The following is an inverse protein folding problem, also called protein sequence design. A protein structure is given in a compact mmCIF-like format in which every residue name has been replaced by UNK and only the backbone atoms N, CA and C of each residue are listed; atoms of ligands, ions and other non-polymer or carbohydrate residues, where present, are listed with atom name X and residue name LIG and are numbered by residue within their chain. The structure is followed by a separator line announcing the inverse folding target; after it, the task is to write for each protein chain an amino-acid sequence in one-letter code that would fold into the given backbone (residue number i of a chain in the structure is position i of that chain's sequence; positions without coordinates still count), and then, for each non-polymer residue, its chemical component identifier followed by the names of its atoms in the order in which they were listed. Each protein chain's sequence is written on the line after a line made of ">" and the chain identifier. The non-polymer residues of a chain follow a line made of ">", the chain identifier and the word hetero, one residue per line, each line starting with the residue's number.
data_IF_620010191096
#
_entry.id   IF_620010191096
#
_cell.length_a   1.000
_cell.length_b   1.000
_cell.length_c   1.000
_cell.angle_alpha   90.00
_cell.angle_beta   90.00
_cell.angle_gamma   90.00
#
_symmetry.space_group_name_H-M   'P 1'
#
loop_
_entity.id
_entity.type
_entity.pdbx_description
1 polymer ?
#
# COMPACT_ATOMS: atom_id res chain seq x y z
N UNK A 1 1.05 -53.29 70.44
CA UNK A 1 -0.18 -52.37 69.63
C UNK A 1 0.52 -51.41 68.27
N UNK A 2 0.69 -52.11 67.20
CA UNK A 2 1.44 -50.97 66.07
C UNK A 2 0.26 -50.61 65.44
N UNK A 3 0.75 -48.90 65.48
CA UNK A 3 -0.43 -48.27 64.71
C UNK A 3 0.55 -47.74 63.28
N UNK A 4 -0.47 -48.24 62.16
CA UNK A 4 0.76 -47.78 60.96
C UNK A 4 0.48 -46.26 60.49
N UNK A 5 1.61 -45.99 60.09
CA UNK A 5 1.54 -44.30 59.60
C UNK A 5 1.45 -44.32 57.74
N UNK A 6 0.13 -43.69 57.31
CA UNK A 6 -0.04 -43.60 55.91
C UNK A 6 -0.24 -42.31 56.09
N UNK A 7 0.52 -41.08 54.97
CA UNK A 7 0.04 -39.75 55.40
C UNK A 7 0.66 -39.27 54.61
N UNK A 8 2.00 -39.57 53.47
CA UNK A 8 3.17 -38.98 52.61
C UNK A 8 3.14 -38.78 50.96
N UNK A 9 2.07 -39.92 50.92
CA UNK A 9 1.73 -39.76 49.38
C UNK A 9 1.27 -39.19 48.56
N UNK A 10 0.11 -38.29 48.86
CA UNK A 10 -0.58 -37.48 48.33
C UNK A 10 -0.61 -35.93 47.66
N UNK A 11 0.15 -35.58 48.85
CA UNK A 11 0.74 -33.66 48.64
C UNK A 11 1.58 -33.76 47.85
N UNK A 12 2.52 -34.89 47.18
CA UNK A 12 3.77 -34.45 46.42
C UNK A 12 3.25 -34.35 44.94
N UNK A 13 2.41 -35.49 44.60
CA UNK A 13 1.60 -35.67 43.25
C UNK A 13 0.68 -34.54 42.85
N UNK A 14 -0.09 -33.43 43.74
CA UNK A 14 -0.65 -32.46 43.31
C UNK A 14 0.30 -31.11 43.29
N UNK A 15 1.67 -31.09 43.63
CA UNK A 15 2.14 -29.93 43.85
C UNK A 15 3.20 -30.62 42.26
N UNK A 16 3.33 -31.29 41.83
CA UNK A 16 3.84 -32.01 40.87
C UNK A 16 2.78 -31.68 39.50
N UNK A 17 1.69 -32.26 40.06
CA UNK A 17 0.62 -31.15 38.50
C UNK A 17 0.71 -29.96 38.44
N UNK A 18 0.50 -29.15 39.39
CA UNK A 18 0.29 -27.93 39.35
C UNK A 18 1.60 -27.30 38.54
N UNK A 19 2.76 -27.94 39.25
CA UNK A 19 4.47 -27.53 38.57
C UNK A 19 3.84 -27.23 37.14
N UNK A 20 3.47 -29.17 37.14
CA UNK A 20 3.72 -29.62 35.18
C UNK A 20 2.57 -28.74 34.13
N UNK A 21 1.35 -28.47 35.13
CA UNK A 21 0.47 -27.26 34.32
C UNK A 21 0.83 -26.34 34.19
N UNK A 22 1.75 -25.49 35.34
CA UNK A 22 2.59 -24.36 35.34
C UNK A 22 3.48 -23.90 34.22
N UNK A 23 4.29 -24.92 33.97
CA UNK A 23 5.24 -25.33 32.66
C UNK A 23 4.35 -25.34 31.42
N UNK A 24 3.60 -25.98 31.39
CA UNK A 24 2.87 -26.20 30.30
C UNK A 24 1.90 -24.86 29.81
N UNK A 25 1.66 -23.97 30.75
CA UNK A 25 0.56 -22.74 30.72
C UNK A 25 1.65 -21.74 30.09
N UNK A 26 2.89 -21.57 30.78
CA UNK A 26 3.75 -20.75 30.81
C UNK A 26 5.08 -20.80 28.81
N UNK A 27 4.82 -22.31 28.60
CA UNK A 27 4.95 -22.84 27.01
C UNK A 27 4.62 -22.44 26.21
N UNK A 28 3.25 -22.58 26.50
CA UNK A 28 1.81 -22.04 25.76
C UNK A 28 2.02 -20.40 25.37
N UNK A 29 1.90 -20.17 26.50
CA UNK A 29 1.86 -18.44 26.36
C UNK A 29 3.48 -17.58 25.57
N UNK A 30 4.16 -18.44 25.92
CA UNK A 30 5.74 -18.11 25.37
C UNK A 30 5.94 -18.78 23.49
N UNK A 31 4.58 -18.82 23.48
CA UNK A 31 4.84 -19.58 21.43
C UNK A 31 3.80 -18.50 21.19
N UNK A 32 3.49 -17.35 21.64
CA UNK A 32 2.41 -16.81 21.03
C UNK A 32 4.18 -15.88 20.31
N UNK A 33 4.25 -16.56 18.77
CA UNK A 33 4.95 -15.58 17.79
C UNK A 33 4.36 -13.91 18.38
N UNK A 34 5.04 -13.33 18.11
CA UNK A 34 4.48 -11.93 17.93
C UNK A 34 4.33 -11.55 16.80
N UNK A 35 2.85 -11.83 16.00
CA UNK A 35 2.14 -11.25 14.92
C UNK A 35 3.18 -10.11 14.30
N UNK A 36 3.77 -10.02 13.30
CA UNK A 36 4.32 -8.51 12.86
C UNK A 36 3.43 -8.05 11.17
N UNK A 37 3.09 -7.00 11.42
CA UNK A 37 2.06 -6.62 10.25
C UNK A 37 3.19 -6.25 8.54
N UNK A 38 2.72 -6.85 7.95
CA UNK A 38 3.55 -6.51 6.72
C UNK A 38 2.99 -5.49 5.75
N UNK A 39 4.17 -4.52 5.28
CA UNK A 39 3.34 -2.87 4.40
C UNK A 39 3.70 -2.90 3.09
N UNK A 40 3.01 -2.81 2.05
CA UNK A 40 3.42 -2.34 0.88
C UNK A 40 2.82 -1.40 0.43
N UNK A 41 4.02 -0.71 -0.07
CA UNK A 41 4.49 1.31 -0.79
C UNK A 41 4.61 0.71 -1.48
N UNK A 42 3.19 0.92 -2.84
CA UNK A 42 3.15 1.58 -4.29
C UNK A 42 3.53 2.42 -4.83
N UNK A 43 4.51 3.26 -5.35
CA UNK A 43 4.36 4.46 -5.73
C UNK A 43 3.69 4.47 -7.38
N UNK A 44 3.32 5.74 -7.55
CA UNK A 44 2.88 6.42 -8.79
C UNK A 44 3.40 6.76 -10.06
N UNK A 45 2.88 7.09 -10.86
CA UNK A 45 3.09 7.15 -12.21
C UNK A 45 4.40 8.78 -12.42
N UNK A 46 5.31 7.97 -13.32
CA UNK A 46 6.74 8.85 -13.05
C UNK A 46 7.46 8.99 -11.92
N UNK A 47 7.42 7.83 -11.04
CA UNK A 47 7.90 8.08 -9.78
C UNK A 47 8.75 6.52 -9.76
N UNK A 48 9.70 6.17 -8.69
CA UNK A 48 10.02 4.51 -8.19
C UNK A 48 9.77 4.63 -6.50
N UNK A 49 10.63 3.61 -6.50
CA UNK A 49 10.10 2.67 -5.18
C UNK A 49 11.47 3.78 -4.10
N UNK A 50 12.16 4.84 -4.40
CA UNK A 50 13.11 5.81 -3.34
C UNK A 50 11.75 6.91 -3.45
N UNK A 51 10.69 7.05 -3.85
CA UNK A 51 10.02 7.89 -3.34
C UNK A 51 9.24 8.39 -1.99
N UNK A 52 9.12 6.76 -1.68
CA UNK A 52 9.02 6.69 0.06
C UNK A 52 10.02 7.40 0.81
N UNK A 53 11.24 7.31 0.10
CA UNK A 53 12.63 7.57 1.17
C UNK A 53 12.75 9.13 1.16
N UNK A 54 12.58 9.45 -0.46
CA UNK A 54 12.52 11.32 -0.63
C UNK A 54 11.59 11.98 0.38
N UNK A 55 10.43 11.52 0.08
CA UNK A 55 9.18 12.24 0.62
C UNK A 55 9.32 12.14 2.52
N UNK A 56 10.03 10.91 2.47
CA UNK A 56 10.30 10.87 4.46
C UNK A 56 9.50 10.22 5.13
N UNK A 57 8.83 9.53 4.19
CA UNK A 57 7.63 8.52 4.82
C UNK A 57 7.95 7.31 5.51
N UNK A 58 8.95 6.86 4.80
CA UNK A 58 9.62 5.51 5.31
C UNK A 58 10.25 6.36 6.99
N UNK A 59 10.60 7.66 7.02
CA UNK A 59 11.29 8.11 7.97
C UNK A 59 10.33 8.06 9.25
N UNK A 60 9.04 8.75 8.90
CA UNK A 60 8.30 8.41 9.95
C UNK A 60 7.34 6.89 10.04
N UNK A 61 7.42 6.43 9.25
CA UNK A 61 6.86 5.03 9.49
C UNK A 61 7.91 4.05 10.13
N UNK A 62 9.41 4.76 10.23
CA UNK A 62 10.56 3.85 10.88
C UNK A 62 9.90 4.65 12.91
N UNK A 63 9.93 5.92 12.87
CA UNK A 63 10.17 6.57 13.64
C UNK A 63 8.59 5.55 14.25
N UNK A 64 7.93 5.50 14.01
CA UNK A 64 6.86 4.91 14.44
C UNK A 64 6.61 3.05 14.46
N UNK A 65 7.86 2.42 14.52
CA UNK A 65 7.82 0.97 14.86
C UNK A 65 7.67 0.16 13.69
N UNK A 66 8.09 0.47 12.17
CA UNK A 66 7.65 0.06 10.96
C UNK A 66 9.33 0.37 10.97
N UNK A 67 10.01 -1.06 10.43
CA UNK A 67 11.19 -1.35 10.00
C UNK A 67 11.76 -1.70 8.52
N UNK A 68 12.20 -0.80 7.90
CA UNK A 68 12.72 -0.90 6.74
C UNK A 68 13.00 -2.05 5.73
N UNK A 69 12.18 -3.27 5.49
CA UNK A 69 12.27 -4.39 5.18
C UNK A 69 13.24 -4.25 3.93
N UNK A 70 13.35 -4.08 2.87
CA UNK A 70 13.67 -3.66 1.69
C UNK A 70 12.92 -2.86 0.77
N UNK A 71 13.39 -3.57 -0.67
CA UNK A 71 12.46 -3.40 -2.20
C UNK A 71 12.37 -4.12 -2.67
N UNK A 72 11.43 -4.57 -2.97
CA UNK A 72 10.83 -5.77 -4.05
C UNK A 72 10.75 -5.39 -5.78
N UNK A 73 11.47 -5.91 -6.36
CA UNK A 73 11.90 -5.57 -7.74
C UNK A 73 11.27 -6.63 -8.57
N UNK A 74 11.18 -6.64 -9.90
CA UNK A 74 10.11 -8.00 -9.83
C UNK A 74 11.27 -9.12 -9.92
N UNK A 75 10.31 -10.11 -8.92
CA UNK A 75 11.48 -11.63 -9.26
C UNK A 75 12.19 -11.28 -7.59
N UNK A 76 12.84 -10.68 -6.76
CA UNK A 76 13.42 -10.48 -6.60
C UNK A 76 13.54 -9.42 -5.24
N UNK A 77 13.60 -9.79 -3.80
CA UNK A 77 13.46 -8.44 -2.85
C UNK A 77 14.72 -8.22 -2.73
N UNK A 78 15.60 -6.80 -2.23
CA UNK A 78 16.58 -6.39 -2.30
C UNK A 78 16.44 -5.84 -0.70
N UNK A 79 17.25 -6.44 0.09
CA UNK A 79 17.09 -6.21 1.73
C UNK A 79 17.55 -4.59 1.45
N UNK A 80 16.77 -3.98 2.59
CA UNK A 80 17.76 -2.68 3.00
C UNK A 80 18.73 -2.95 4.16
N UNK A 81 19.65 -2.50 4.68
CA UNK A 81 20.08 -2.63 6.02
C UNK A 81 19.41 -2.05 6.91
N UNK A 82 18.81 -3.61 7.82
CA UNK A 82 17.89 -3.92 8.43
C UNK A 82 18.27 -2.76 9.89
N UNK A 83 17.47 -1.80 10.02
CA UNK A 83 17.42 -1.36 11.34
C UNK A 83 16.67 -2.72 12.42
N UNK A 84 17.68 -2.88 13.19
CA UNK A 84 17.20 -4.15 14.04
C UNK A 84 15.93 -3.58 14.99
N UNK A 85 14.79 -3.87 15.17
CA UNK A 85 14.01 -3.35 16.88
C UNK A 85 12.88 -3.56 16.43
N UNK A 86 11.82 -3.84 15.41
CA UNK A 86 10.17 -3.79 15.46
C UNK A 86 10.13 -4.84 14.27
N UNK A 87 9.25 -5.31 15.11
CA UNK A 87 7.97 -6.55 14.46
C UNK A 87 7.60 -6.24 13.42
N UNK A 88 6.62 -4.87 12.89
CA UNK A 88 6.19 -4.72 11.78
C UNK A 88 7.13 -4.20 10.70
N UNK A 89 6.78 -4.68 9.63
CA UNK A 89 8.00 -4.87 8.64
C UNK A 89 7.26 -3.76 7.13
N UNK A 90 8.16 -2.77 6.59
CA UNK A 90 7.77 -1.81 5.25
C UNK A 90 8.35 -2.43 4.07
N UNK A 91 8.10 -2.74 2.99
CA UNK A 91 8.72 -2.96 2.08
C UNK A 91 8.51 -1.63 0.64
N UNK A 92 8.89 -0.72 0.14
CA UNK A 92 9.00 -0.40 -1.53
C UNK A 92 9.05 -1.62 -2.38
N UNK A 93 7.75 -1.08 -3.29
CA UNK A 93 7.83 -1.95 -4.50
C UNK A 93 8.39 -1.41 -5.99
N UNK A 94 9.55 -1.33 -6.47
CA UNK A 94 9.59 -0.81 -8.36
C UNK A 94 8.48 -1.48 -8.80
N UNK A 95 8.27 -0.48 -9.55
CA UNK A 95 7.42 -1.09 -10.85
C UNK A 95 7.70 -0.03 -11.87
N UNK A 96 7.45 -0.49 -13.32
CA UNK A 96 7.75 0.34 -14.60
C UNK A 96 6.78 1.00 -14.86
N UNK A 97 6.75 1.98 -13.78
CA UNK A 97 5.67 3.38 -13.86
C UNK A 97 4.72 3.80 -15.52
N UNK A 98 5.74 3.64 -16.10
CA UNK A 98 5.40 4.09 -17.10
C UNK A 98 4.27 2.83 -18.07
N UNK A 99 4.34 2.16 -18.12
CA UNK A 99 3.42 0.91 -18.42
C UNK A 99 2.12 0.67 -18.35
N UNK A 100 1.96 0.30 -19.15
CA UNK A 100 0.14 0.38 -18.99
C UNK A 100 -0.07 -0.62 -17.25
N UNK A 101 -1.19 -0.12 -16.81
CA UNK A 101 -2.06 -0.72 -15.35
C UNK A 101 -1.57 -1.74 -15.14
N UNK A 102 -2.20 -2.86 -16.42
CA UNK A 102 -2.45 -4.68 -16.27
C UNK A 102 -0.48 -4.93 -15.99
N UNK A 103 0.24 -4.14 -16.72
CA UNK A 103 1.43 -4.68 -16.71
C UNK A 103 2.59 -4.46 -15.35
N UNK A 104 2.06 -3.03 -15.26
CA UNK A 104 2.23 -2.97 -13.58
C UNK A 104 2.08 -3.40 -12.26
N UNK A 105 0.26 -4.24 -12.56
CA UNK A 105 -0.34 -5.14 -11.62
C UNK A 105 0.26 -6.49 -11.48
N UNK A 106 0.65 -7.04 -12.55
CA UNK A 106 1.62 -8.29 -12.98
C UNK A 106 2.81 -7.85 -12.27
N UNK A 107 3.61 -7.16 -12.25
CA UNK A 107 4.81 -6.46 -11.30
C UNK A 107 4.17 -7.49 -9.75
N UNK A 108 3.25 -6.07 -9.48
CA UNK A 108 2.72 -6.03 -7.96
C UNK A 108 2.97 -7.64 -7.45
N UNK A 109 1.93 -8.37 -8.01
CA UNK A 109 1.79 -9.53 -8.28
C UNK A 109 2.56 -10.40 -8.11
N UNK A 110 3.77 -10.37 -8.78
CA UNK A 110 5.11 -11.30 -8.36
C UNK A 110 5.82 -11.00 -7.03
N UNK A 111 5.70 -9.06 -6.74
CA UNK A 111 6.17 -9.00 -5.39
C UNK A 111 5.48 -9.44 -4.81
N UNK A 112 4.17 -9.10 -4.46
CA UNK A 112 3.53 -9.86 -3.79
C UNK A 112 3.23 -11.58 -3.10
N UNK A 113 3.57 -12.24 -4.44
CA UNK A 113 4.29 -13.47 -4.12
C UNK A 113 5.34 -13.40 -3.24
N UNK A 114 6.54 -13.09 -3.52
CA UNK A 114 7.54 -12.94 -2.43
C UNK A 114 7.29 -12.66 -1.05
N UNK A 115 6.79 -11.62 -1.04
CA UNK A 115 5.94 -11.17 0.17
C UNK A 115 5.37 -12.27 0.74
N UNK A 116 4.60 -13.28 0.26
CA UNK A 116 3.67 -13.87 0.84
C UNK A 116 4.09 -15.47 1.25
N UNK A 117 5.35 -16.13 0.44
CA UNK A 117 6.03 -16.84 0.21
C UNK A 117 6.84 -16.36 1.62
N UNK A 118 7.20 -15.42 2.33
CA UNK A 118 7.83 -15.21 3.15
C UNK A 118 7.29 -15.10 4.60
N UNK A 119 6.04 -14.15 4.03
CA UNK A 119 5.25 -13.97 5.15
C UNK A 119 3.88 -14.14 4.98
N UNK A 120 3.50 -16.10 5.50
CA UNK A 120 1.93 -16.23 4.81
C UNK A 120 0.95 -15.81 5.44
N UNK A 121 1.41 -15.90 7.08
CA UNK A 121 0.29 -15.66 7.84
C UNK A 121 0.37 -14.51 8.41
N UNK A 122 1.24 -13.42 8.12
CA UNK A 122 0.89 -12.33 8.98
C UNK A 122 -0.01 -11.50 8.41
N UNK A 123 -0.66 -10.44 8.84
CA UNK A 123 -1.34 -9.14 8.48
C UNK A 123 -0.79 -8.63 6.96
N UNK A 124 -1.22 -8.31 5.87
CA UNK A 124 -0.75 -7.52 4.90
C UNK A 124 -1.48 -6.58 4.07
N UNK A 125 -1.02 -5.29 4.14
CA UNK A 125 -1.75 -4.20 4.17
C UNK A 125 -0.77 -3.06 2.57
N UNK A 126 -1.29 -2.84 1.99
CA UNK A 126 -1.23 -2.16 0.74
C UNK A 126 -1.80 -0.96 0.87
N UNK A 127 -0.29 -0.02 0.59
CA UNK A 127 -0.48 1.65 0.51
C UNK A 127 0.05 1.87 -0.79
N UNK A 128 -1.02 2.53 -1.70
CA UNK A 128 -0.69 3.15 -3.35
C UNK A 128 -0.86 4.45 -2.94
N UNK A 129 0.15 5.34 -3.99
CA UNK A 129 0.19 6.87 -3.85
C UNK A 129 -0.05 6.59 -5.21
N UNK A 130 -1.21 7.69 -6.05
CA UNK A 130 -1.96 8.18 -7.14
C UNK A 130 -2.06 7.05 -7.89
N UNK A 131 -1.41 6.70 -9.52
CA UNK A 131 -2.11 5.28 -10.01
C UNK A 131 -1.29 4.36 -9.28
N UNK A 132 -0.12 4.08 -8.14
CA UNK A 132 0.01 2.93 -7.88
C UNK A 132 -1.02 2.52 -6.95
N UNK A 133 -2.12 3.23 -6.05
CA UNK A 133 -3.32 2.89 -5.50
C UNK A 133 -3.98 2.28 -6.29
N UNK A 134 -4.08 2.80 -7.90
CA UNK A 134 -4.79 2.18 -8.06
C UNK A 134 -4.69 0.76 -9.16
N UNK A 135 -3.22 0.26 -9.41
CA UNK A 135 -2.73 -0.87 -9.61
C UNK A 135 -2.40 -1.71 -8.69
N UNK A 136 -2.58 -1.09 -6.94
CA UNK A 136 -2.87 -2.06 -5.47
C UNK A 136 -4.72 -2.41 -5.76
N UNK A 137 -5.45 -1.79 -5.86
CA UNK A 137 -6.82 -2.01 -6.07
C UNK A 137 -6.48 -3.29 -7.03
N UNK A 138 -6.29 -2.76 -8.46
CA UNK A 138 -6.75 -3.67 -9.66
C UNK A 138 -5.94 -5.36 -9.58
N UNK A 139 -4.98 -5.34 -8.40
CA UNK A 139 -4.66 -6.81 -8.25
C UNK A 139 -5.25 -7.50 -7.26
N UNK A 140 -6.50 -7.08 -6.30
CA UNK A 140 -7.39 -7.64 -5.39
C UNK A 140 -8.60 -8.04 -6.05
N UNK A 141 -8.59 -7.16 -7.31
CA UNK A 141 -9.61 -8.19 -8.19
C UNK A 141 -9.32 -9.81 -8.40
N UNK A 142 -10.47 -10.52 -8.37
CA UNK A 142 -10.41 -12.13 -8.27
C UNK A 142 -10.22 -12.87 -7.18
N UNK A 143 -10.55 -12.15 -5.88
CA UNK A 143 -10.95 -12.65 -4.77
C UNK A 143 -9.96 -12.85 -3.78
N UNK A 144 -9.28 -11.58 -4.27
CA UNK A 144 -8.43 -10.88 -3.45
C UNK A 144 -6.96 -12.26 -2.87
N UNK A 145 -6.38 -12.89 -4.13
CA UNK A 145 -5.53 -13.72 -3.66
C UNK A 145 -4.21 -13.92 -2.53
N UNK A 146 -3.79 -12.90 -2.43
CA UNK A 146 -3.07 -12.34 -1.91
C UNK A 146 -3.58 -12.46 -0.02
N UNK A 147 -4.69 -12.97 0.39
CA UNK A 147 -4.98 -12.26 1.43
C UNK A 147 -5.00 -10.92 2.36
N UNK A 148 -4.87 -9.66 1.35
CA UNK A 148 -4.51 -8.39 1.81
C UNK A 148 -5.79 -7.96 2.40
N UNK A 149 -5.77 -7.30 3.95
CA UNK A 149 -6.42 -7.08 5.07
C UNK A 149 -6.79 -5.75 4.39
N UNK A 150 -5.97 -4.78 4.18
CA UNK A 150 -6.36 -3.38 4.03
C UNK A 150 -5.59 -2.62 2.87
N UNK A 151 -6.32 -2.02 2.12
CA UNK A 151 -6.17 -0.86 1.13
C UNK A 151 -6.03 0.22 1.63
N UNK A 152 -4.64 0.95 1.54
CA UNK A 152 -4.75 2.66 1.88
C UNK A 152 -4.80 2.95 0.69
N UNK A 153 -5.33 4.08 -0.01
CA UNK A 153 -4.77 5.15 -1.02
C UNK A 153 -4.50 6.23 -1.00
N UNK A 154 -3.61 6.98 -1.64
CA UNK A 154 -3.30 8.67 -1.34
C UNK A 154 -3.29 8.94 -2.50
N UNK A 155 -4.03 9.97 -2.64
CA UNK A 155 -4.49 10.84 -3.83
C UNK A 155 -4.58 9.80 -5.34
N UNK A 156 -5.42 8.74 -5.54
CA UNK A 156 -5.22 7.84 -6.50
C UNK A 156 -6.50 8.35 -6.99
N UNK A 157 -6.51 8.15 -8.39
CA UNK A 157 -7.20 8.32 -9.66
C UNK A 157 -8.19 7.53 -9.99
N UNK A 158 -9.17 6.95 -8.91
CA UNK A 158 -9.58 5.77 -8.99
C UNK A 158 -11.29 5.58 -10.38
N UNK A 159 -11.46 7.45 -10.45
CA UNK A 159 -12.46 7.36 -11.61
C UNK A 159 -11.58 8.15 -12.89
N UNK A 160 -10.06 8.15 -12.37
CA UNK A 160 -9.25 8.57 -13.59
C UNK A 160 -9.13 10.25 -13.31
N UNK A 161 -8.45 10.99 -14.11
CA UNK A 161 -8.05 12.36 -13.99
C UNK A 161 -7.61 12.83 -15.55
N UNK A 162 -8.47 14.29 -15.66
CA UNK A 162 -8.34 14.61 -17.04
C UNK A 162 -7.10 15.07 -16.91
N UNK A 163 -6.08 15.15 -16.26
CA UNK A 163 -4.46 15.22 -16.86
C UNK A 163 -4.16 14.36 -17.24
N UNK A 164 -4.26 13.02 -17.06
CA UNK A 164 -4.15 11.92 -18.14
C UNK A 164 -4.31 12.05 -19.47
N UNK A 165 -5.22 12.96 -19.87
CA UNK A 165 -5.75 13.34 -21.21
C UNK A 165 -4.76 14.46 -22.14
N UNK A 166 -4.88 15.42 -20.72
CA UNK A 166 -3.81 16.59 -21.63
C UNK A 166 -2.01 15.71 -20.94
N UNK A 167 -1.63 14.87 -20.54
CA UNK A 167 -0.62 14.12 -20.44
C UNK A 167 -0.46 13.58 -22.33
N UNK A 168 -1.87 12.56 -22.44
CA UNK A 168 -1.80 11.75 -24.03
C UNK A 168 -1.59 12.76 -24.90
N UNK A 169 -2.25 13.92 -24.77
CA UNK A 169 -2.52 15.20 -26.00
C UNK A 169 -0.81 15.29 -26.05
N UNK A 170 -0.31 15.92 -24.97
CA UNK A 170 1.30 15.97 -25.03
C UNK A 170 2.27 14.61 -25.83
N UNK A 171 1.96 13.48 -25.77
CA UNK A 171 2.43 12.32 -26.18
C UNK A 171 2.18 12.23 -27.61
N UNK A 172 0.85 12.19 -27.90
CA UNK A 172 0.54 12.05 -29.69
C UNK A 172 1.03 13.14 -30.44
N UNK A 173 1.31 14.82 -29.66
CA UNK A 173 1.83 15.54 -30.70
C UNK A 173 3.14 15.53 -30.65
N UNK A 174 3.82 14.55 -31.77
CA UNK A 174 5.00 14.86 -32.18
C UNK A 174 5.34 15.99 -32.36
N UNK A 175 7.00 16.41 -31.28
CA UNK A 175 7.28 17.53 -31.57
C UNK A 175 7.69 18.22 -32.07
N UNK A 176 7.44 18.59 -33.55
CA UNK A 176 8.45 19.14 -34.50
C UNK A 176 8.27 20.60 -33.93
N UNK A 177 9.57 21.28 -32.93
CA UNK A 177 9.41 22.49 -32.75
C UNK A 177 8.11 23.30 -31.76
N UNK A 178 8.19 23.21 -30.80
CA UNK A 178 7.65 24.45 -29.95
C UNK A 178 8.01 23.63 -28.30
N UNK A 179 8.26 25.51 -27.63
CA UNK A 179 8.50 25.45 -26.37
C UNK A 179 7.29 25.30 -25.96
N UNK A 180 6.50 24.36 -25.59
CA UNK A 180 4.81 24.59 -25.02
C UNK A 180 5.06 23.94 -23.27
N UNK A 181 3.62 24.16 -23.15
CA UNK A 181 2.72 23.53 -21.73
C UNK A 181 3.04 22.37 -21.13
N UNK A 182 3.56 21.15 -22.57
CA UNK A 182 3.76 20.42 -22.03
C UNK A 182 5.39 20.01 -21.20
N UNK A 183 6.46 20.81 -20.92
CA UNK A 183 7.72 20.57 -19.92
C UNK A 183 6.97 20.62 -18.38
N UNK A 184 6.02 21.72 -18.59
CA UNK A 184 5.42 22.06 -17.04
C UNK A 184 4.70 20.84 -16.39
N UNK A 185 3.58 20.15 -17.07
CA UNK A 185 3.08 18.65 -15.95
C UNK A 185 4.56 18.09 -16.50
N UNK A 186 5.28 17.38 -16.93
CA UNK A 186 6.49 16.63 -17.00
C UNK A 186 7.19 17.29 -15.81
N UNK A 187 7.49 18.03 -15.16
CA UNK A 187 7.92 19.00 -14.20
C UNK A 187 7.11 19.20 -12.75
N UNK A 188 5.45 18.48 -12.92
CA UNK A 188 5.12 18.60 -11.50
C UNK A 188 5.15 17.36 -11.13
N UNK A 189 5.13 16.33 -12.48
CA UNK A 189 4.78 15.23 -11.96
C UNK A 189 6.04 14.13 -11.92
N UNK A 190 7.32 14.58 -12.44
CA UNK A 190 8.64 13.81 -12.81
C UNK A 190 9.59 14.98 -12.38
N UNK A 191 9.88 14.77 -11.59
CA UNK A 191 11.24 15.82 -11.00
C UNK A 191 12.44 15.77 -12.22
N UNK A 192 13.03 15.88 -12.62
CA UNK A 192 13.65 15.90 -14.17
C UNK A 192 13.45 16.35 -15.48
N UNK A 193 14.45 15.96 -16.20
CA UNK A 193 14.75 15.93 -17.72
C UNK A 193 13.93 15.41 -18.69
N UNK A 194 13.63 14.26 -18.36
CA UNK A 194 13.78 12.97 -19.25
C UNK A 194 12.30 12.80 -20.57
N UNK A 195 12.43 13.29 -21.71
CA UNK A 195 11.39 13.30 -22.91
C UNK A 195 11.07 11.44 -23.01
N UNK A 196 12.23 10.79 -22.87
CA UNK A 196 12.43 9.64 -22.86
C UNK A 196 10.93 8.95 -22.46
N UNK A 197 10.69 9.50 -21.28
CA UNK A 197 9.96 8.54 -20.26
C UNK A 197 7.84 8.93 -20.76
N UNK A 198 8.22 9.70 -21.41
CA UNK A 198 6.38 10.42 -21.85
C UNK A 198 6.72 9.48 -23.01
N UNK A 199 7.05 8.84 -23.81
CA UNK A 199 7.38 8.43 -25.42
C UNK A 199 6.98 6.62 -24.68
N UNK A 200 7.37 6.30 -23.75
CA UNK A 200 6.47 4.57 -23.31
C UNK A 200 5.47 5.07 -22.41
N UNK A 201 5.12 6.14 -21.89
CA UNK A 201 4.00 6.64 -21.11
C UNK A 201 2.69 6.45 -21.61
N UNK A 202 2.62 6.51 -23.15
CA UNK A 202 1.33 6.18 -23.58
C UNK A 202 0.28 5.17 -22.78
N UNK A 203 0.41 3.97 -22.76
CA UNK A 203 -0.15 2.96 -22.28
C UNK A 203 -0.74 3.40 -20.88
N UNK A 204 0.28 3.76 -19.61
CA UNK A 204 -0.63 4.33 -18.09
C UNK A 204 -1.52 5.77 -18.32
N UNK A 205 -1.28 6.58 -19.30
CA UNK A 205 -1.73 7.61 -19.39
C UNK A 205 -3.62 7.48 -19.95
N UNK A 206 -3.30 6.55 -21.17
CA UNK A 206 -4.50 6.01 -21.94
C UNK A 206 -5.42 4.97 -20.58
N UNK A 207 -5.15 4.85 -19.87
CA UNK A 207 -5.29 3.31 -18.69
C UNK A 207 -6.09 4.62 -17.39
N UNK A 208 -5.25 5.67 -17.42
CA UNK A 208 -5.78 6.75 -16.11
C UNK A 208 -6.91 7.90 -16.66
N UNK A 209 -7.05 7.39 -18.12
CA UNK A 209 -7.95 8.77 -18.22
C UNK A 209 -9.50 8.67 -17.55
N UNK A 210 -10.14 9.46 -17.81
CA UNK A 210 -11.60 9.49 -16.65
C UNK A 210 -12.64 8.19 -17.13
N UNK A 211 -12.60 7.90 -16.17
CA UNK A 211 -14.03 6.65 -16.15
C UNK A 211 -14.90 6.46 -17.20
N UNK A 212 -14.86 5.96 -18.21
CA UNK A 212 -15.74 6.31 -19.58
C UNK A 212 -16.07 4.54 -20.10
N UNK A 213 -17.19 3.98 -20.65
CA UNK A 213 -17.94 3.17 -20.99
C UNK A 213 -16.30 2.21 -21.89
N UNK A 214 -15.50 1.35 -21.97
CA UNK A 214 -14.69 0.53 -22.63
C UNK A 214 -13.55 0.73 -22.03
N UNK A 215 -13.21 1.51 -21.56
CA UNK A 215 -11.62 1.67 -20.52
C UNK A 215 -11.42 0.63 -19.48
N UNK A 216 -10.07 0.84 -18.57
CA UNK A 216 -9.92 -0.18 -17.77
C UNK A 216 -10.48 0.33 -16.54
N UNK A 217 -10.23 1.28 -16.39
CA UNK A 217 -11.15 2.07 -15.21
C UNK A 217 -12.34 1.69 -15.34
N UNK A 218 -13.11 1.89 -16.56
CA UNK A 218 -14.52 1.94 -16.05
C UNK A 218 -15.18 0.15 -16.06
N UNK A 219 -14.19 -0.89 -16.50
CA UNK A 219 -14.47 -2.33 -15.89
C UNK A 219 -14.08 -2.20 -14.96
N UNK A 220 -13.07 -2.34 -14.04
CA UNK A 220 -12.33 -2.35 -12.57
C UNK A 220 -13.42 -1.82 -11.73
N UNK A 221 -14.02 -0.57 -12.02
CA UNK A 221 -15.03 -0.11 -11.39
C UNK A 221 -16.45 -0.86 -10.16
N UNK A 222 -16.47 -1.88 -12.18
CA UNK A 222 -17.42 -3.07 -11.86
C UNK A 222 -17.43 -3.77 -11.31
N UNK A 223 -15.88 -4.60 -10.90
CA UNK A 223 -15.94 -5.47 -10.86
C UNK A 223 -16.43 -6.26 -8.99
N UNK A 224 -16.70 -7.23 -8.74
CA UNK A 224 -16.61 -7.46 -7.27
C UNK A 224 -15.18 -6.93 -6.47
N UNK A 225 -15.24 -6.43 -5.49
CA UNK A 225 -14.03 -6.20 -4.75
C UNK A 225 -14.24 -6.69 -3.09
N UNK A 226 -12.95 -7.50 -2.93
CA UNK A 226 -12.95 -7.85 -1.69
C UNK A 226 -13.19 -7.69 -0.77
N UNK A 227 -13.99 -8.10 0.90
CA UNK A 227 -14.34 -7.46 1.98
C UNK A 227 -12.88 -7.72 2.76
N UNK A 228 -12.35 -6.39 2.83
CA UNK A 228 -11.55 -6.00 3.32
C UNK A 228 -11.24 -4.70 4.07
N UNK A 229 -10.95 -4.30 4.52
CA UNK A 229 -10.89 -2.29 4.98
C UNK A 229 -10.46 -1.75 4.09
N UNK A 230 -11.00 -0.64 3.61
CA UNK A 230 -10.30 0.23 2.54
C UNK A 230 -10.28 1.87 3.15
N UNK A 231 -9.39 2.80 3.00
CA UNK A 231 -8.96 4.29 3.30
C UNK A 231 -8.45 4.87 2.39
N UNK A 232 -9.29 5.66 1.75
CA UNK A 232 -8.90 6.89 0.81
C UNK A 232 -8.50 8.08 1.41
N UNK A 233 -7.27 8.73 1.72
CA UNK A 233 -6.49 9.65 1.85
C UNK A 233 -6.95 10.68 0.71
N UNK A 234 -7.46 12.02 0.73
CA UNK A 234 -8.50 12.56 -0.11
C UNK A 234 -7.02 13.75 -0.12
N UNK A 235 -6.34 14.47 -0.83
CA UNK A 235 -6.12 15.95 -1.44
C UNK A 235 -7.24 17.05 -1.69
N UNK A 236 -7.02 18.17 -0.81
CA UNK A 236 -7.89 19.19 -0.70
C UNK A 236 -6.90 20.17 -1.20
N UNK A 237 -5.13 20.43 -0.91
CA UNK A 237 -5.00 21.43 -1.58
C UNK A 237 -4.19 21.43 -3.31
N UNK A 238 -4.78 22.55 -4.49
CA UNK A 238 -4.79 23.96 -3.68
C UNK A 238 -6.15 24.12 -3.59
N UNK A 239 -7.19 23.20 -4.18
CA UNK A 239 -8.61 24.04 -4.37
C UNK A 239 -9.94 23.78 -3.40
N UNK A 240 -9.87 22.83 -2.31
CA UNK A 240 -10.48 22.18 -1.64
C UNK A 240 -11.53 20.56 -2.54
N UNK A 241 -11.19 20.78 -4.07
CA UNK A 241 -11.68 19.94 -4.95
C UNK A 241 -10.80 18.80 -5.23
N UNK A 242 -10.04 18.94 -4.74
CA UNK A 242 -8.85 17.86 -5.44
C UNK A 242 -7.35 18.05 -5.03
N UNK A 243 -6.60 17.61 -5.79
CA UNK A 243 -5.05 17.82 -6.16
C UNK A 243 -4.85 18.51 -7.37
N UNK A 244 -3.68 19.26 -7.46
CA UNK A 244 -3.46 20.02 -8.89
C UNK A 244 -3.28 18.85 -10.12
N UNK A 245 -3.64 17.45 -9.46
CA UNK A 245 -3.35 16.07 -10.82
C UNK A 245 -4.90 15.58 -10.33
N UNK A 246 -5.61 14.81 -9.46
CA UNK A 246 -6.55 14.16 -9.04
C UNK A 246 -7.54 15.35 -8.69
N UNK A 247 -8.18 15.14 -9.51
CA UNK A 247 -9.87 15.71 -8.12
C UNK A 247 -10.24 14.73 -6.95
N UNK A 248 -10.88 15.64 -5.94
CA UNK A 248 -11.47 14.72 -5.00
C UNK A 248 -11.78 13.64 -4.84
N UNK A 249 -13.01 13.92 -6.00
CA UNK A 249 -14.25 12.84 -6.24
C UNK A 249 -13.67 11.24 -6.92
N UNK A 250 -12.63 11.69 -7.49
CA UNK A 250 -11.57 10.40 -8.11
C UNK A 250 -10.77 9.48 -7.26
N UNK A 251 -10.26 10.25 -5.78
CA UNK A 251 -9.48 9.91 -5.10
C UNK A 251 -10.59 8.82 -3.79
N UNK A 252 -11.76 9.68 -3.96
CA UNK A 252 -12.88 8.61 -3.04
C UNK A 252 -13.04 7.64 -3.37
N UNK A 253 -12.93 6.39 -2.77
CA UNK A 253 -13.28 5.08 -3.30
C UNK A 253 -14.91 5.25 -2.82
N UNK A 254 -15.72 5.51 -2.28
CA UNK A 254 -17.00 5.59 -1.81
C UNK A 254 -17.47 5.90 -3.37
N UNK A 255 -16.99 6.57 -4.19
CA UNK A 255 -17.49 7.52 -5.35
C UNK A 255 -17.61 5.89 -6.79
N UNK A 256 -16.65 5.19 -6.13
CA UNK A 256 -16.45 4.36 -7.27
C UNK A 256 -17.59 3.14 -6.52
N UNK A 257 -18.47 2.72 -7.85
CA UNK A 257 -19.65 1.79 -7.62
C UNK A 257 -19.84 0.77 -6.73
N UNK A 258 -18.74 -0.14 -6.86
CA UNK A 258 -18.51 -1.69 -5.90
C UNK A 258 -17.86 -1.33 -4.32
N UNK A 259 -17.35 -0.15 -4.47
CA UNK A 259 -16.65 0.78 -2.89
C UNK A 259 -17.89 1.35 -2.66
N UNK A 260 -19.11 1.81 -2.87
CA UNK A 260 -19.40 2.94 -2.39
C UNK A 260 -19.76 2.32 -0.35
N UNK A 261 -19.47 2.99 0.31
CA UNK A 261 -19.40 2.73 1.60
C UNK A 261 -19.16 1.90 2.53
N UNK A 262 -17.89 1.56 1.58
CA UNK A 262 -16.82 0.80 2.44
C UNK A 262 -15.63 1.36 2.33
N UNK A 263 -15.19 2.79 1.81
CA UNK A 263 -13.65 3.22 2.74
C UNK A 263 -13.95 4.22 3.43
N UNK A 264 -13.34 4.40 4.54
CA UNK A 264 -13.06 5.40 5.10
C UNK A 264 -12.38 6.34 3.99
N UNK A 265 -12.53 7.94 4.18
CA UNK A 265 -12.04 8.90 3.96
C UNK A 265 -11.30 9.90 5.06
N UNK A 266 -10.33 10.16 4.44
CA UNK A 266 -9.14 10.77 5.34
C UNK A 266 -9.04 12.10 4.50
N UNK A 267 -9.31 13.37 4.72
CA UNK A 267 -9.02 14.51 4.21
C UNK A 267 -7.32 15.54 4.69
N UNK A 268 -6.95 15.51 3.71
CA UNK A 268 -5.76 16.19 4.32
C UNK A 268 -5.26 17.74 3.31
N UNK A 269 -4.50 18.76 3.48
CA UNK A 269 -4.66 19.62 3.19
C UNK A 269 -3.76 19.86 2.64
N UNK A 270 -3.11 18.75 1.94
CA UNK A 270 -1.60 18.68 0.94
C UNK A 270 -1.60 18.69 -0.84
N UNK A 271 -0.99 18.66 -0.96
CA UNK A 271 -0.90 18.35 -2.76
C UNK A 271 -0.46 16.70 -3.23
N UNK A 272 -0.76 16.85 -4.73
CA UNK A 272 -0.22 15.36 -5.13
C UNK A 272 0.96 14.65 -4.42
N UNK A 273 2.01 14.99 -4.56
CA UNK A 273 3.19 14.73 -3.81
C UNK A 273 3.26 13.92 -2.13
N UNK A 274 3.37 12.64 -2.44
CA UNK A 274 4.26 12.56 -1.07
C UNK A 274 4.82 13.54 0.12
N UNK A 275 4.67 13.72 1.61
CA UNK A 275 5.23 14.10 2.63
C UNK A 275 5.37 13.36 3.64
N UNK A 276 6.19 13.67 4.57
CA UNK A 276 6.55 13.31 5.81
C UNK A 276 5.06 12.89 6.38
N UNK A 277 4.54 14.36 6.37
CA UNK A 277 2.66 13.84 7.34
C UNK A 277 2.19 12.78 6.67
N UNK A 278 1.95 12.05 5.58
CA UNK A 278 2.13 10.65 5.07
C UNK A 278 2.16 9.35 5.99
N UNK A 279 3.53 9.71 6.25
CA UNK A 279 3.94 8.34 6.65
C UNK A 279 3.33 8.44 8.51
N UNK A 280 3.38 9.77 9.29
CA UNK A 280 2.67 9.81 10.38
C UNK A 280 1.55 9.66 10.04
N UNK A 281 0.78 10.08 9.74
CA UNK A 281 -0.99 9.46 9.25
C UNK A 281 -0.95 7.93 8.82
N UNK A 282 -0.09 7.34 8.01
CA UNK A 282 0.24 5.66 7.88
C UNK A 282 0.22 5.44 9.30
N UNK A 283 0.94 5.70 9.74
CA UNK A 283 1.24 5.05 11.34
C UNK A 283 -0.27 5.10 12.19
N UNK A 284 -0.66 5.64 11.95
CA UNK A 284 -1.99 6.32 13.41
C UNK A 284 -3.15 5.29 12.56
N UNK A 285 -3.25 5.13 11.29
CA UNK A 285 -3.96 4.21 10.57
C UNK A 285 -4.20 2.80 10.90
N UNK A 286 -2.65 2.23 10.52
CA UNK A 286 -1.69 0.69 11.10
C UNK A 286 -2.22 0.68 12.48
N UNK A 287 -1.68 2.14 13.31
CA UNK A 287 -2.13 1.39 14.36
C UNK A 287 -3.92 1.08 15.64
N UNK A 288 -4.88 1.55 14.00
CA UNK A 288 -5.98 2.00 14.39
C UNK A 288 -6.94 2.67 15.70
N UNK A 289 -5.91 3.77 15.69
CA UNK A 289 -6.18 4.70 16.15
C UNK A 289 -6.95 5.78 15.49
N UNK A 290 -8.06 6.35 16.75
CA UNK A 290 -9.20 7.46 15.95
C UNK A 290 -8.92 8.49 14.87
N UNK A 291 -8.84 8.52 14.11
CA UNK A 291 -8.76 9.67 13.32
C UNK A 291 -10.15 10.56 12.82
#
# INVERSE_FOLDING_TARGET
>A
MLRPFTGHGKVESAMFRQWFLSVIFLTIFSLQAAYADVLVLVHGYASDAATWEASGVNYELQANGWSRAGVLVPGLAVPSPVVQGSPNKSFAVELPAAAPLLVQADVLRHALDVVRQRYPDERLVLVGHSAGGVVARLVLLGGNPYRVDELITIASPHLGTVRAAQGLDIVDSKPFFCPGPGIDFLKHVVGGSDYDYLEYSRGVLIDLLPAESGNILAWMNQQPHPDIRYVSIVREAPFALGDDIVPAYSQDMNNVPALRGRSQVLYTPAGHSLNPQDGALLARILKGDSI
#
